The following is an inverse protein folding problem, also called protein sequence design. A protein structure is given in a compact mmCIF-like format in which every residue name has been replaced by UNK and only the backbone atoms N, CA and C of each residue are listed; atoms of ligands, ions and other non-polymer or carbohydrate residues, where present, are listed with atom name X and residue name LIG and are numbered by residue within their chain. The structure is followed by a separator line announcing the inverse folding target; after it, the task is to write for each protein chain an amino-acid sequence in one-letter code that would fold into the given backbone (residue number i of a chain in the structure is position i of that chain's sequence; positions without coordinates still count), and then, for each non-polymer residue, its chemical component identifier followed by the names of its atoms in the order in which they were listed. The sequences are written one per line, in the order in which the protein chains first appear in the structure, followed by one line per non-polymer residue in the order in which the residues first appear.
data_IF_580686306835
#
_entry.id   IF_580686306835
#
_cell.length_a   1.000
_cell.length_b   1.000
_cell.length_c   1.000
_cell.angle_alpha   90.00
_cell.angle_beta   90.00
_cell.angle_gamma   90.00
#
_symmetry.space_group_name_H-M   'P 1'
#
loop_
_entity.id
_entity.type
_entity.pdbx_description
1 polymer ?
#
# COMPACT_ATOMS: atom_id res chain seq x y z
N UNK A 1 -26.33 9.30 7.60
CA UNK A 1 -26.42 9.35 5.63
C UNK A 1 -25.28 8.55 5.75
N UNK A 2 -26.48 7.16 5.02
CA UNK A 2 -25.24 5.88 4.10
C UNK A 2 -23.97 6.84 3.30
N UNK A 3 -22.86 6.19 3.38
CA UNK A 3 -21.53 6.74 2.49
C UNK A 3 -22.09 6.68 1.25
N UNK A 4 -21.69 7.18 0.36
CA UNK A 4 -22.10 7.34 -1.14
C UNK A 4 -21.21 6.26 -2.22
N UNK A 5 -20.15 6.11 -1.44
CA UNK A 5 -19.26 4.60 -1.96
C UNK A 5 -19.03 4.68 -3.23
N UNK A 6 -18.34 5.62 -3.63
CA UNK A 6 -17.96 6.10 -4.88
C UNK A 6 -16.33 6.46 -5.37
N UNK A 7 -16.15 6.13 -3.88
CA UNK A 7 -14.61 6.10 -4.19
C UNK A 7 -13.80 4.59 -4.26
N UNK A 8 -13.04 4.51 -5.21
CA UNK A 8 -12.02 3.48 -5.70
C UNK A 8 -10.61 3.58 -4.93
N UNK A 9 -10.72 2.69 -3.69
CA UNK A 9 -8.92 2.26 -3.40
C UNK A 9 -7.86 1.80 -4.10
N UNK A 10 -6.49 2.43 -4.09
CA UNK A 10 -5.83 1.28 -5.00
C UNK A 10 -4.59 1.73 -3.47
N UNK A 11 -4.42 0.75 -2.91
CA UNK A 11 -3.37 -0.09 -1.90
C UNK A 11 -2.30 -0.77 -2.46
N UNK A 12 -1.03 -0.10 -2.24
CA UNK A 12 0.39 -0.55 -2.72
C UNK A 12 1.11 -0.91 -1.66
N UNK A 13 1.45 -2.02 -1.51
CA UNK A 13 2.89 -2.29 -0.70
C UNK A 13 3.78 -1.29 -1.34
N UNK A 14 5.33 -0.91 -0.81
CA UNK A 14 6.52 -0.06 -1.08
C UNK A 14 7.45 -1.05 -1.79
N UNK A 15 8.09 -1.90 -0.91
CA UNK A 15 9.59 -2.48 -1.04
C UNK A 15 8.96 -3.25 -1.94
N UNK A 16 9.73 -3.79 -3.39
CA UNK A 16 9.69 -4.39 -4.33
C UNK A 16 8.49 -4.69 -5.14
N UNK A 17 7.67 -3.55 -4.67
CA UNK A 17 6.06 -3.01 -5.64
C UNK A 17 6.12 -1.71 -6.13
N UNK A 18 6.64 -1.08 -5.23
CA UNK A 18 6.43 0.49 -6.31
C UNK A 18 8.00 0.83 -6.35
N UNK A 19 9.10 0.33 -5.34
CA UNK A 19 10.46 0.40 -5.28
C UNK A 19 10.94 -0.53 -6.02
N UNK A 20 12.29 -0.98 -6.90
CA UNK A 20 12.81 -2.35 -7.03
C UNK A 20 13.81 -2.53 -5.91
N UNK A 21 14.10 -2.22 -4.89
CA UNK A 21 14.64 -2.40 -3.92
C UNK A 21 13.80 -1.53 -2.62
N UNK A 22 14.46 -2.40 -1.32
CA UNK A 22 14.37 -1.81 -0.19
C UNK A 22 14.61 -0.11 0.10
N UNK A 23 14.10 0.60 0.78
CA UNK A 23 14.13 1.87 1.22
C UNK A 23 15.40 1.58 2.24
N UNK A 24 16.26 0.84 2.59
CA UNK A 24 17.03 0.63 3.66
C UNK A 24 18.34 0.68 2.40
N UNK A 25 18.29 0.41 1.44
CA UNK A 25 19.49 0.11 0.64
C UNK A 25 19.70 1.07 0.13
N UNK A 26 18.82 1.36 -0.64
CA UNK A 26 19.08 2.60 -1.79
C UNK A 26 19.39 4.41 -0.62
N UNK A 27 19.08 4.27 0.54
CA UNK A 27 18.80 5.45 1.04
C UNK A 27 19.83 5.35 2.45
N UNK A 28 19.37 4.35 3.84
CA UNK A 28 20.11 4.80 4.79
C UNK A 28 21.31 4.10 4.77
N UNK A 29 21.70 2.84 3.96
CA UNK A 29 22.61 2.43 4.18
C UNK A 29 23.78 3.02 3.39
N UNK A 30 23.90 3.40 2.54
CA UNK A 30 24.76 4.37 1.66
C UNK A 30 24.97 6.03 2.47
N UNK A 31 23.68 6.09 3.55
CA UNK A 31 24.07 7.64 3.90
C UNK A 31 24.78 7.10 5.07
N UNK A 32 24.53 6.17 5.87
CA UNK A 32 25.22 6.31 7.10
C UNK A 32 26.41 4.82 7.01
N UNK A 33 27.20 4.89 6.15
CA UNK A 33 28.06 3.93 5.64
C UNK A 33 27.57 2.39 6.31
N UNK A 34 26.49 2.04 6.57
CA UNK A 34 25.87 0.25 7.08
C UNK A 34 26.12 -0.79 6.09
N UNK A 35 26.64 -1.50 6.63
CA UNK A 35 26.79 -2.43 5.24
C UNK A 35 25.88 -3.32 5.51
N UNK A 36 24.64 -3.34 4.19
CA UNK A 36 23.28 -4.40 4.84
C UNK A 36 23.60 -5.82 4.51
N UNK A 37 24.72 -6.51 4.33
CA UNK A 37 25.18 -8.01 4.93
C UNK A 37 25.13 -8.01 6.16
N UNK A 38 25.85 -7.38 6.99
CA UNK A 38 25.99 -7.66 8.38
C UNK A 38 24.72 -7.38 9.06
N UNK A 39 24.25 -5.66 8.30
CA UNK A 39 22.92 -5.51 9.12
C UNK A 39 21.89 -6.18 8.84
N UNK A 40 21.58 -7.13 8.18
CA UNK A 40 20.39 -7.86 8.17
C UNK A 40 20.67 -9.49 8.63
N UNK A 41 22.16 -9.76 8.67
CA UNK A 41 22.56 -10.26 9.65
C UNK A 41 21.78 -10.51 11.10
N UNK A 42 22.50 -9.34 11.36
CA UNK A 42 22.43 -8.57 12.82
C UNK A 42 20.85 -8.77 13.28
N UNK A 43 19.77 -8.60 12.47
CA UNK A 43 18.17 -8.41 12.45
C UNK A 43 17.92 -9.92 12.41
N UNK A 44 18.60 -10.94 11.94
CA UNK A 44 18.26 -11.97 11.57
C UNK A 44 18.34 -13.12 12.93
N UNK A 45 19.24 -12.82 13.30
CA UNK A 45 20.25 -13.08 14.99
C UNK A 45 19.01 -12.76 15.78
N UNK A 46 18.60 -11.51 15.95
CA UNK A 46 17.41 -11.00 17.11
C UNK A 46 16.82 -11.55 16.98
N UNK A 47 15.75 -12.30 15.57
CA UNK A 47 14.84 -13.05 15.71
C UNK A 47 14.77 -14.55 16.35
N UNK A 48 16.04 -15.35 15.80
CA UNK A 48 16.34 -16.59 15.65
C UNK A 48 16.69 -16.68 16.88
N UNK A 49 17.50 -16.04 17.53
CA UNK A 49 18.36 -16.37 19.00
C UNK A 49 17.66 -15.84 20.18
N UNK A 50 17.28 -14.38 20.01
CA UNK A 50 16.63 -13.42 21.38
C UNK A 50 14.70 -13.29 20.84
N UNK A 51 14.48 -14.12 20.26
CA UNK A 51 12.86 -14.20 19.87
C UNK A 51 12.07 -12.75 19.31
N UNK A 52 12.84 -12.26 18.52
CA UNK A 52 11.69 -10.58 18.11
C UNK A 52 11.29 -10.65 17.04
N UNK A 53 9.90 -10.40 16.66
CA UNK A 53 9.08 -10.19 15.74
C UNK A 53 10.72 -9.79 14.65
N UNK A 54 9.92 -9.78 13.86
CA UNK A 54 10.88 -9.26 12.54
C UNK A 54 10.78 -8.02 12.25
N UNK A 55 9.81 -6.99 12.42
CA UNK A 55 10.03 -5.67 12.06
C UNK A 55 10.72 -5.25 13.49
N UNK A 56 10.29 -5.51 14.71
CA UNK A 56 10.91 -5.49 15.52
C UNK A 56 12.27 -5.36 15.54
N UNK A 57 12.64 -6.55 15.25
CA UNK A 57 14.10 -7.07 15.17
C UNK A 57 14.81 -5.84 14.35
N UNK A 58 14.42 -5.34 13.30
CA UNK A 58 14.93 -4.89 12.06
C UNK A 58 14.75 -3.24 12.59
N UNK A 59 14.03 -2.53 13.58
CA UNK A 59 13.68 -0.91 14.19
C UNK A 59 14.65 -1.04 14.95
N UNK A 60 14.91 -2.14 15.92
CA UNK A 60 15.91 -2.19 16.81
C UNK A 60 17.68 -2.48 16.50
N UNK A 61 17.69 -2.57 15.19
CA UNK A 61 19.14 -3.59 14.76
C UNK A 61 18.65 -1.73 14.00
N UNK A 62 18.49 -1.05 13.70
CA UNK A 62 18.37 0.22 12.94
C UNK A 62 18.31 1.26 14.34
N UNK A 63 18.16 1.25 15.29
CA UNK A 63 18.77 2.31 16.46
C UNK A 63 19.87 1.78 16.67
N UNK A 64 20.35 0.39 16.84
CA UNK A 64 21.91 0.35 17.36
C UNK A 64 22.74 1.28 16.21
N UNK A 65 22.47 0.69 14.99
CA UNK A 65 23.36 1.11 14.05
C UNK A 65 23.87 2.22 14.23
N UNK A 66 22.53 3.47 14.01
CA UNK A 66 22.43 4.90 14.31
C UNK A 66 22.61 5.65 15.92
N UNK A 67 23.02 4.27 16.38
CA UNK A 67 23.52 5.33 18.04
C UNK A 67 24.47 6.61 17.84
N UNK A 68 25.11 6.64 17.40
CA UNK A 68 26.12 7.57 17.29
C UNK A 68 25.61 8.67 16.50
N UNK A 69 24.85 8.44 15.40
CA UNK A 69 24.48 9.41 14.35
C UNK A 69 23.20 10.50 15.03
N UNK A 70 21.78 9.43 15.53
CA UNK A 70 21.12 9.64 16.23
C UNK A 70 20.19 10.88 15.06
N UNK A 71 19.83 10.22 13.95
CA UNK A 71 18.74 11.21 13.15
C UNK A 71 17.37 11.44 13.78
N UNK A 72 16.81 12.63 13.40
CA UNK A 72 15.79 12.54 13.72
C UNK A 72 14.47 12.27 12.49
N UNK A 73 13.23 11.95 12.81
CA UNK A 73 12.53 11.55 11.87
C UNK A 73 12.37 12.52 11.01
N UNK A 74 13.03 13.93 11.08
CA UNK A 74 12.93 15.10 9.38
C UNK A 74 13.95 14.56 8.67
N UNK A 75 15.52 14.29 9.59
CA UNK A 75 16.72 13.86 8.44
C UNK A 75 16.02 12.34 7.81
N UNK A 76 15.40 11.63 8.65
CA UNK A 76 14.96 10.68 8.09
C UNK A 76 14.15 11.26 6.87
N UNK A 77 13.33 12.27 6.58
CA UNK A 77 12.41 11.90 5.74
C UNK A 77 13.13 12.79 4.20
N UNK A 78 14.63 13.79 4.94
CA UNK A 78 14.90 14.29 3.57
C UNK A 78 15.61 13.42 2.67
N UNK A 79 15.78 12.32 3.16
CA UNK A 79 17.21 11.13 2.77
C UNK A 79 15.31 10.72 1.26
N UNK A 80 14.46 10.72 1.97
CA UNK A 80 13.23 10.25 1.45
C UNK A 80 13.26 10.29 -0.54
N UNK A 81 13.77 11.76 -0.61
CA UNK A 81 13.56 12.33 -2.04
C UNK A 81 14.38 11.86 -2.66
N UNK A 82 15.69 10.97 -2.18
CA UNK A 82 16.27 9.86 -2.95
C UNK A 82 16.41 8.60 -3.46
N UNK A 83 15.04 7.97 -3.12
CA UNK A 83 14.52 6.87 -3.56
C UNK A 83 13.74 6.63 -4.34
N UNK A 84 14.09 5.39 -4.94
CA UNK A 84 13.84 5.33 -6.57
C UNK A 84 12.50 4.44 -6.64
N UNK A 85 12.13 4.58 -7.71
CA UNK A 85 11.01 3.80 -8.58
C UNK A 85 10.80 2.93 -9.47
N UNK A 86 10.11 1.92 -9.87
CA UNK A 86 9.64 1.39 -10.69
C UNK A 86 9.44 2.26 -11.98
N UNK A 87 9.66 1.71 -13.12
CA UNK A 87 9.27 2.25 -14.51
C UNK A 87 7.85 3.66 -14.40
N UNK A 88 7.77 4.54 -14.39
CA UNK A 88 6.07 4.86 -14.60
C UNK A 88 5.21 5.67 -13.44
N UNK A 89 6.41 5.24 -12.14
CA UNK A 89 6.07 5.93 -10.91
C UNK A 89 7.14 7.23 -10.78
N UNK A 90 6.44 8.10 -10.38
CA UNK A 90 4.85 8.48 -9.85
C UNK A 90 4.00 8.55 -10.94
N UNK A 91 4.49 8.96 -12.10
CA UNK A 91 3.43 9.49 -13.02
C UNK A 91 2.02 8.53 -13.11
N UNK A 92 1.91 6.99 -12.55
CA UNK A 92 0.81 5.92 -12.37
C UNK A 92 -0.09 6.95 -11.52
N UNK A 93 0.15 7.24 -10.44
CA UNK A 93 -1.24 8.20 -9.59
C UNK A 93 -2.01 8.87 -10.29
N UNK A 94 -1.24 9.95 -11.10
CA UNK A 94 -2.28 10.77 -12.04
C UNK A 94 -2.58 10.56 -13.05
N UNK A 95 -2.11 10.09 -13.39
CA UNK A 95 -2.45 9.33 -14.84
C UNK A 95 -3.97 8.33 -14.56
N UNK A 96 -3.86 7.63 -14.28
CA UNK A 96 -5.08 6.60 -13.37
C UNK A 96 -6.57 7.40 -13.26
N UNK A 97 -6.32 8.44 -12.53
CA UNK A 97 -7.49 9.36 -12.93
C UNK A 97 -8.22 9.69 -13.61
N UNK A 98 -7.30 9.87 -15.43
CA UNK A 98 -7.61 10.04 -16.14
C UNK A 98 -8.54 8.92 -17.05
N UNK A 99 -8.60 7.95 -16.28
CA UNK A 99 -9.16 6.59 -16.89
C UNK A 99 -10.79 6.70 -16.78
N UNK A 100 -11.40 7.39 -15.95
CA UNK A 100 -12.78 7.81 -15.56
C UNK A 100 -12.92 8.54 -16.77
N UNK A 101 -14.07 8.03 -17.61
CA UNK A 101 -14.90 9.08 -18.25
C UNK A 101 -15.64 9.99 -17.46
N UNK A 102 -16.31 11.05 -18.33
CA UNK A 102 -17.64 11.88 -18.04
C UNK A 102 -18.53 11.20 -16.52
N UNK A 103 -18.84 10.17 -17.31
CA UNK A 103 -20.58 9.52 -16.51
C UNK A 103 -19.76 9.43 -15.13
N UNK A 104 -18.50 8.77 -14.95
CA UNK A 104 -18.11 8.14 -13.83
C UNK A 104 -17.59 9.88 -13.45
N UNK A 105 -17.32 10.64 -13.31
CA UNK A 105 -16.90 12.03 -12.55
C UNK A 105 -18.34 12.67 -12.20
N UNK A 106 -19.39 12.55 -13.11
CA UNK A 106 -20.55 13.25 -12.91
C UNK A 106 -21.41 12.25 -11.96
N UNK A 107 -21.11 11.35 -12.04
CA UNK A 107 -21.61 10.22 -10.35
C UNK A 107 -20.46 10.32 -9.06
N UNK A 108 -19.57 11.51 -9.27
CA UNK A 108 -18.51 11.46 -8.47
C UNK A 108 -17.85 10.64 -7.91
N UNK A 109 -17.84 9.76 -9.12
CA UNK A 109 -16.46 8.64 -8.46
C UNK A 109 -15.09 8.96 -8.52
N UNK A 110 -14.17 8.80 -7.32
CA UNK A 110 -12.88 9.58 -7.21
C UNK A 110 -12.21 8.10 -7.40
N UNK A 111 -10.52 8.20 -7.84
CA UNK A 111 -9.70 7.62 -7.07
C UNK A 111 -9.02 7.82 -6.19
N UNK A 112 -8.23 6.82 -5.44
CA UNK A 112 -7.30 7.37 -3.82
C UNK A 112 -6.99 6.24 -4.07
N UNK A 113 -5.15 6.99 -3.69
CA UNK A 113 -4.09 6.21 -3.66
C UNK A 113 -3.58 5.85 -2.02
N UNK A 114 -3.49 4.54 -1.36
CA UNK A 114 -2.91 4.55 -0.63
C UNK A 114 -1.76 3.37 -0.29
N UNK A 115 -0.28 3.61 0.70
CA UNK A 115 0.44 2.79 0.81
C UNK A 115 0.58 2.40 2.09
N UNK A 116 0.66 0.97 2.34
CA UNK A 116 0.96 0.17 3.52
C UNK A 116 2.23 -0.52 3.22
N UNK A 117 3.27 -0.21 4.12
CA UNK A 117 4.47 -0.63 4.41
C UNK A 117 5.16 -0.93 5.29
N UNK A 118 5.73 -2.17 5.62
CA UNK A 118 6.65 -2.43 6.84
C UNK A 118 8.14 -1.38 7.08
N UNK A 119 8.38 -0.29 5.62
CA UNK A 119 8.95 0.21 5.82
C UNK A 119 8.91 1.49 6.47
N UNK A 120 9.87 2.74 7.07
CA UNK A 120 9.62 4.11 7.54
C UNK A 120 9.03 4.83 7.11
N UNK A 121 7.82 5.08 7.33
CA UNK A 121 7.01 6.01 7.29
C UNK A 121 7.65 7.32 6.76
N UNK A 122 8.85 7.70 7.61
CA UNK A 122 9.52 9.26 7.36
C UNK A 122 10.01 9.61 6.09
N UNK A 123 10.59 8.20 5.14
CA UNK A 123 11.24 8.31 3.98
C UNK A 123 9.93 7.80 3.19
N UNK A 124 9.04 7.34 3.38
CA UNK A 124 8.24 7.88 2.27
C UNK A 124 7.43 8.77 2.02
N UNK A 125 7.42 9.86 3.69
CA UNK A 125 6.67 11.22 4.00
C UNK A 125 7.44 12.00 2.77
N UNK A 126 8.93 12.33 2.95
CA UNK A 126 9.92 12.65 2.24
C UNK A 126 10.26 12.27 0.54
N UNK A 127 9.53 11.25 -0.19
CA UNK A 127 9.78 10.98 -1.41
C UNK A 127 9.07 11.68 -2.09
N UNK A 128 8.68 11.45 -3.32
CA UNK A 128 8.22 12.06 -4.66
C UNK A 128 6.55 10.90 -4.60
N UNK A 129 6.72 10.30 -3.90
CA UNK A 129 5.22 9.66 -3.97
C UNK A 129 3.84 10.25 -2.90
N UNK A 130 4.56 10.95 -1.92
CA UNK A 130 4.24 11.28 -0.68
C UNK A 130 2.62 12.49 -1.33
N UNK A 131 2.93 13.53 -2.47
CA UNK A 131 1.84 14.05 -2.79
C UNK A 131 0.81 13.77 -3.66
N UNK A 132 0.62 12.47 -4.28
CA UNK A 132 0.09 11.63 -5.07
C UNK A 132 -1.07 10.53 -4.00
N UNK A 133 -0.38 10.40 -3.11
CA UNK A 133 -1.23 9.67 -2.50
C UNK A 133 -2.17 10.23 -1.13
N UNK A 134 -3.32 9.10 -0.63
CA UNK A 134 -4.41 10.03 0.32
C UNK A 134 -3.63 9.97 1.62
N UNK A 135 -2.86 8.82 1.76
CA UNK A 135 -2.54 8.14 3.08
C UNK A 135 -1.18 7.12 2.60
N UNK A 136 -0.02 7.32 3.51
CA UNK A 136 1.25 6.70 3.52
C UNK A 136 1.11 6.42 5.31
N UNK A 137 0.97 4.82 5.35
CA UNK A 137 0.90 3.87 7.17
C UNK A 137 2.70 3.38 6.60
N UNK A 138 3.56 3.53 7.62
CA UNK A 138 4.48 2.62 7.70
C UNK A 138 4.90 2.76 9.13
N UNK A 139 6.16 2.05 9.89
CA UNK A 139 6.33 2.68 10.62
C UNK A 139 7.17 3.11 11.17
N UNK A 140 7.05 4.20 12.10
CA UNK A 140 7.47 5.21 12.98
C UNK A 140 8.16 4.79 14.11
N UNK A 141 9.63 5.81 14.24
CA UNK A 141 10.47 6.49 15.74
C UNK A 141 9.47 7.04 16.16
N UNK A 142 9.94 7.03 17.37
CA UNK A 142 9.70 8.23 18.49
C UNK A 142 10.54 9.24 18.25
N UNK A 143 9.83 10.01 19.39
CA UNK A 143 11.39 11.26 19.29
C UNK A 143 11.73 11.41 20.98
N UNK A 144 13.16 11.85 20.90
CA UNK A 144 13.10 12.29 22.62
C UNK A 144 13.03 14.04 22.25
N UNK A 145 13.29 14.74 23.30
CA UNK A 145 13.19 16.08 23.75
C UNK A 145 14.16 16.77 22.59
N UNK A 146 14.92 15.93 22.26
CA UNK A 146 15.72 16.84 20.77
C UNK A 146 15.27 16.84 19.06
N UNK A 147 14.32 15.93 19.54
CA UNK A 147 13.71 15.26 17.61
C UNK A 147 14.35 13.58 17.47
N UNK A 148 15.24 13.82 18.12
CA UNK A 148 15.76 12.22 17.89
C UNK A 148 15.66 10.84 17.64
N UNK A 149 15.15 10.14 16.48
CA UNK A 149 14.49 8.86 16.77
C UNK A 149 14.92 7.64 18.01
N UNK A 150 13.91 6.98 18.52
CA UNK A 150 13.88 6.67 19.79
C UNK A 150 12.76 5.30 19.56
N UNK A 151 12.69 4.95 20.84
CA UNK A 151 11.71 3.21 20.73
C UNK A 151 10.66 3.80 19.25
N UNK A 152 10.24 2.44 18.35
CA UNK A 152 9.04 2.27 17.71
C UNK A 152 7.69 2.60 18.28
N UNK A 153 7.21 3.64 18.18
CA UNK A 153 6.00 3.98 18.26
C UNK A 153 4.63 3.59 17.96
N UNK A 154 5.52 2.65 16.29
CA UNK A 154 4.49 2.39 15.27
C UNK A 154 4.86 1.05 14.95
N UNK A 155 4.85 0.21 14.65
CA UNK A 155 5.22 -1.16 13.75
C UNK A 155 3.96 -1.73 13.13
N UNK A 156 4.25 -1.96 12.03
CA UNK A 156 3.53 -2.75 10.26
C UNK A 156 4.37 -3.39 10.21
N UNK A 157 3.88 -4.61 10.72
CA UNK A 157 3.85 -6.62 10.11
C UNK A 157 3.10 -6.49 8.99
N UNK A 158 4.21 -7.49 8.29
CA UNK A 158 3.34 -8.01 7.42
C UNK A 158 1.83 -8.63 7.45
N UNK A 159 1.61 -9.23 8.57
CA UNK A 159 0.32 -9.25 9.31
C UNK A 159 -0.82 -8.34 9.45
N UNK A 160 -0.04 -6.76 10.48
CA UNK A 160 -0.78 -6.19 10.46
C UNK A 160 -1.21 -5.22 9.91
N UNK A 161 -0.44 -5.72 8.57
CA UNK A 161 -1.09 -4.68 7.23
C UNK A 161 -2.48 -4.79 7.15
N UNK A 162 -2.93 -5.71 7.22
CA UNK A 162 -4.55 -6.08 6.77
C UNK A 162 -5.29 -5.36 7.95
N UNK A 163 -4.78 -4.93 8.83
CA UNK A 163 -5.72 -3.77 9.47
C UNK A 163 -5.57 -2.34 9.08
N UNK A 164 -4.57 -2.63 8.05
CA UNK A 164 -4.66 -1.11 7.78
C UNK A 164 -5.65 -1.38 6.53
N UNK A 165 -6.01 -1.96 5.63
CA UNK A 165 -6.62 -2.01 4.79
C UNK A 165 -8.35 -1.92 5.21
N UNK A 166 -8.67 -2.32 6.44
CA UNK A 166 -9.65 -2.43 7.24
C UNK A 166 -10.29 -1.31 7.72
N UNK A 167 -8.88 -0.14 7.87
CA UNK A 167 -8.64 0.89 8.36
C UNK A 167 -9.23 2.43 6.87
N UNK A 168 -9.06 1.58 5.88
CA UNK A 168 -8.65 2.41 5.12
C UNK A 168 -10.72 2.39 4.28
N UNK A 169 -11.01 1.00 4.61
CA UNK A 169 -12.39 0.52 4.32
C UNK A 169 -13.34 1.47 5.67
N UNK A 170 -12.52 1.28 6.03
CA UNK A 170 -13.45 2.18 7.25
C UNK A 170 -13.45 3.74 7.38
N UNK A 171 -12.52 4.65 6.73
CA UNK A 171 -12.23 5.76 6.74
C UNK A 171 -11.60 6.09 8.04
N UNK A 172 -10.92 5.42 8.59
CA UNK A 172 -10.38 5.67 9.58
C UNK A 172 -8.87 5.33 9.89
N UNK A 173 -8.42 6.74 8.89
CA UNK A 173 -6.86 7.00 8.64
C UNK A 173 -6.09 7.22 9.58
N UNK A 174 -6.51 8.30 10.85
CA UNK A 174 -5.93 8.87 11.99
C UNK A 174 -5.25 8.11 13.24
N UNK A 175 -4.49 7.91 13.74
CA UNK A 175 -3.74 6.76 14.83
C UNK A 175 -4.77 6.73 15.77
N UNK A 176 -6.01 7.59 16.17
CA UNK A 176 -6.73 7.70 17.22
C UNK A 176 -7.97 6.91 17.37
N UNK A 177 -8.30 7.15 15.62
CA UNK A 177 -9.45 5.81 16.02
C UNK A 177 -9.26 4.34 15.50
N UNK A 178 -10.15 4.18 16.05
CA UNK A 178 -10.10 2.16 16.33
C UNK A 178 -10.99 1.53 15.41
N UNK A 179 -10.05 1.54 14.86
CA UNK A 179 -10.60 0.04 13.78
C UNK A 179 -11.51 -0.95 14.55
N UNK A 180 -11.36 -1.44 15.82
CA UNK A 180 -12.13 -2.21 16.33
C UNK A 180 -13.73 -2.02 16.09
N UNK A 181 -14.24 -0.90 16.32
CA UNK A 181 -16.00 -0.43 16.19
C UNK A 181 -16.23 -0.99 15.06
N UNK A 182 -17.53 -1.65 15.37
CA UNK A 182 -18.48 -2.01 14.57
C UNK A 182 -18.91 -0.82 13.07
N UNK A 183 -18.44 -1.24 11.87
CA UNK A 183 -19.16 0.14 11.00
C UNK A 183 -19.95 -0.84 10.27
N UNK A 184 -21.19 -0.44 9.94
CA UNK A 184 -22.14 -0.81 9.21
C UNK A 184 -21.48 -0.92 7.15
N UNK A 185 -22.06 -1.99 6.87
CA UNK A 185 -21.18 -2.14 5.41
C UNK A 185 -21.82 -0.53 4.41
N UNK A 186 -22.97 -0.42 4.22
CA UNK A 186 -23.35 0.82 3.82
C UNK A 186 -22.28 1.71 4.41
N UNK A 187 -22.26 2.15 5.62
CA UNK A 187 -21.46 3.27 6.41
C UNK A 187 -20.23 3.14 6.07
N UNK A 188 -19.26 2.14 5.54
CA UNK A 188 -17.96 2.47 4.94
C UNK A 188 -17.64 3.15 3.80
N UNK A 189 -16.66 3.68 3.53
CA UNK A 189 -16.22 4.86 2.69
C UNK A 189 -16.23 4.15 1.73
N UNK A 190 -14.81 3.66 1.69
CA UNK A 190 -14.53 2.43 0.11
C UNK A 190 -14.86 0.70 0.61
N UNK A 191 -15.93 0.19 -0.34
CA UNK A 191 -16.11 -0.69 0.05
C UNK A 191 -14.54 -1.59 -0.70
N UNK A 192 -14.83 -3.50 0.10
CA UNK A 192 -13.60 -4.09 -0.42
C UNK A 192 -13.84 -4.55 -1.58
N UNK A 193 -15.06 -4.73 -2.44
CA UNK A 193 -15.18 -4.76 -3.25
C UNK A 193 -14.46 -3.61 -4.89
N UNK A 194 -14.47 -1.93 -4.12
CA UNK A 194 -13.85 -1.23 -4.58
C UNK A 194 -12.17 -1.09 -4.68
N UNK A 195 -11.77 -1.76 -3.65
CA UNK A 195 -10.66 -1.91 -3.60
C UNK A 195 -9.73 -2.85 -4.64
N UNK A 196 -8.39 -2.38 -4.97
CA UNK A 196 -7.37 -2.53 -5.63
C UNK A 196 -5.80 -3.04 -4.58
N UNK A 197 -5.47 -4.36 -4.43
CA UNK A 197 -4.38 -4.45 -3.32
C UNK A 197 -3.23 -4.84 -4.59
N UNK A 198 -2.32 -4.23 -4.63
CA UNK A 198 -0.50 -4.53 -5.28
C UNK A 198 -0.03 -4.62 -4.63
N UNK A 199 1.04 -5.97 -4.10
CA UNK A 199 1.90 -6.24 -3.17
C UNK A 199 3.24 -7.11 -4.22
N UNK A 200 4.08 -7.40 -3.60
CA UNK A 200 5.08 -8.15 -4.32
C UNK A 200 5.54 -9.74 -4.08
N UNK A 201 4.29 -10.46 -3.08
CA UNK A 201 4.56 -11.59 -2.80
C UNK A 201 4.70 -12.25 -1.59
N UNK A 202 5.14 -12.86 -0.48
CA UNK A 202 4.41 -13.80 -0.08
C UNK A 202 4.26 -12.67 1.72
N UNK A 203 5.16 -11.63 1.61
CA UNK A 203 4.94 -10.77 2.62
C UNK A 203 3.33 -10.52 2.63
N UNK A 204 2.73 -10.26 1.15
CA UNK A 204 1.41 -9.29 1.44
C UNK A 204 -0.10 -10.74 1.11
N UNK A 205 0.68 -11.97 1.44
CA UNK A 205 -0.19 -13.38 1.52
C UNK A 205 -1.78 -12.61 2.22
N UNK A 206 -1.43 -12.38 3.50
CA UNK A 206 -2.91 -12.07 4.29
C UNK A 206 -3.26 -10.69 3.72
N UNK A 207 -2.78 -9.93 2.58
CA UNK A 207 -3.91 -9.07 2.17
C UNK A 207 -4.35 -9.74 0.70
N UNK A 208 -3.87 -10.26 0.51
CA UNK A 208 -4.59 -10.77 -0.73
C UNK A 208 -5.65 -12.00 -0.97
N UNK A 209 -5.63 -12.53 0.48
CA UNK A 209 -6.48 -13.77 1.12
C UNK A 209 -7.39 -12.41 1.66
N UNK A 210 -7.12 -11.94 2.00
CA UNK A 210 -8.51 -10.42 2.48
C UNK A 210 -8.97 -10.34 1.58
N UNK A 211 -8.67 -9.72 -0.03
CA UNK A 211 -9.20 -8.77 -0.40
C UNK A 211 -10.10 -9.94 -1.68
N UNK A 212 -9.04 -11.31 -1.63
CA UNK A 212 -10.08 -12.17 -2.37
C UNK A 212 -11.57 -12.73 -1.47
N UNK A 213 -11.24 -12.79 -0.48
CA UNK A 213 -12.24 -13.03 0.49
C UNK A 213 -13.68 -12.50 0.68
N UNK A 214 -13.16 -10.96 0.54
CA UNK A 214 -14.16 -10.26 0.44
C UNK A 214 -14.55 -8.88 -0.73
N UNK A 215 -14.11 -9.78 -1.97
CA UNK A 215 -14.50 -9.53 -3.03
C UNK A 215 -13.91 -7.83 -3.91
N UNK A 216 -12.81 -8.22 -2.89
CA UNK A 216 -11.87 -7.25 -3.22
C UNK A 216 -10.24 -7.52 -4.96
N UNK A 217 -9.95 -6.82 -5.09
CA UNK A 217 -9.25 -7.03 -6.43
C UNK A 217 -7.71 -7.29 -5.98
N UNK A 218 -6.86 -7.90 -6.28
CA UNK A 218 -5.45 -8.27 -5.68
C UNK A 218 -4.58 -8.65 -7.32
N UNK A 219 -3.08 -7.80 -7.29
CA UNK A 219 -2.46 -8.21 -8.15
C UNK A 219 -0.92 -8.47 -7.79
N UNK A 220 -0.42 -9.45 -8.12
CA UNK A 220 0.96 -9.81 -7.60
C UNK A 220 1.86 -9.11 -8.70
N UNK A 221 2.85 -8.02 -8.09
CA UNK A 221 3.93 -7.68 -9.09
C UNK A 221 5.74 -8.29 -8.88
N UNK A 222 6.41 -8.89 -9.94
CA UNK A 222 7.49 -9.32 -9.80
C UNK A 222 8.55 -8.21 -10.14
N UNK A 223 10.10 -7.91 -10.48
CA UNK A 223 10.45 -7.24 -10.90
C UNK A 223 11.34 -7.46 -12.17
N UNK A 224 10.72 -7.28 -13.32
CA UNK A 224 11.17 -7.84 -14.90
C UNK A 224 12.44 -7.80 -14.96
N UNK A 225 13.25 -7.34 -14.08
CA UNK A 225 14.70 -6.69 -14.40
C UNK A 225 15.87 -7.96 -13.35
N UNK A 226 15.05 -8.53 -12.56
CA UNK A 226 15.57 -8.89 -11.89
C UNK A 226 16.25 -10.49 -12.60
N UNK A 227 17.43 -10.98 -12.55
CA UNK A 227 18.28 -11.92 -13.46
C UNK A 227 18.11 -13.41 -12.80
N UNK A 228 17.59 -13.07 -11.25
CA UNK A 228 17.77 -14.49 -10.73
C UNK A 228 16.24 -15.42 -11.01
N UNK A 229 15.00 -14.22 -10.88
CA UNK A 229 13.98 -14.47 -11.49
C UNK A 229 12.97 -14.73 -10.11
N UNK A 230 13.70 -14.68 -8.74
CA UNK A 230 13.56 -14.86 -7.85
C UNK A 230 11.58 -14.27 -7.12
N UNK A 231 11.92 -13.09 -7.18
CA UNK A 231 10.49 -12.39 -7.41
C UNK A 231 9.56 -13.30 -8.42
N UNK A 232 9.79 -13.25 -9.58
CA UNK A 232 8.79 -14.23 -10.43
C UNK A 232 8.58 -15.48 -9.99
N UNK A 233 9.20 -16.15 -9.73
CA UNK A 233 9.13 -17.73 -8.83
C UNK A 233 8.18 -17.05 -7.94
N UNK A 234 8.03 -16.75 -7.18
CA UNK A 234 7.73 -16.16 -5.53
C UNK A 234 6.19 -16.02 -5.82
N UNK A 235 5.92 -14.82 -6.85
CA UNK A 235 4.26 -14.44 -7.34
C UNK A 235 3.91 -15.37 -8.11
N UNK A 236 4.35 -17.12 -8.82
CA UNK A 236 3.91 -17.73 -9.08
C UNK A 236 3.67 -18.86 -8.54
N UNK A 237 4.01 -18.96 -7.75
CA UNK A 237 3.73 -20.10 -6.37
C UNK A 237 2.86 -19.42 -5.92
N UNK A 238 2.13 -18.30 -5.39
CA UNK A 238 0.99 -17.70 -5.07
C UNK A 238 -0.08 -17.74 -5.85
N UNK A 239 -0.11 -17.67 -7.57
CA UNK A 239 -1.13 -17.75 -8.60
C UNK A 239 -1.72 -19.04 -8.57
N UNK A 240 -0.30 -20.27 -8.90
CA UNK A 240 -0.43 -21.79 -9.19
C UNK A 240 -0.78 -22.57 -8.21
N UNK A 241 -0.13 -22.76 -7.12
CA UNK A 241 -0.09 -23.51 -5.71
C UNK A 241 -1.57 -23.29 -4.72
N UNK A 242 -1.50 -21.95 -4.46
CA UNK A 242 -2.21 -21.68 -3.20
C UNK A 242 -3.52 -21.08 -3.77
N UNK A 243 -4.03 -20.98 -4.65
CA UNK A 243 -5.12 -19.69 -5.42
C UNK A 243 -5.11 -18.13 -4.67
N UNK A 244 -4.41 -17.75 -4.46
CA UNK A 244 -4.20 -16.73 -3.84
C UNK A 244 -4.34 -15.34 -4.11
N UNK A 245 -3.62 -15.43 -5.56
CA UNK A 245 -4.00 -13.95 -6.23
C UNK A 245 -4.63 -14.41 -7.93
N UNK A 246 -5.06 -13.39 -8.47
CA UNK A 246 -5.85 -14.10 -9.82
C UNK A 246 -5.10 -13.56 -10.58
N UNK A 247 -3.71 -12.46 -10.59
CA UNK A 247 -3.39 -11.66 -11.68
C UNK A 247 -1.86 -11.27 -11.27
N UNK A 248 -0.81 -12.41 -11.86
CA UNK A 248 0.69 -11.76 -11.54
C UNK A 248 0.93 -10.99 -13.11
N UNK A 249 1.62 -9.60 -12.34
CA UNK A 249 2.14 -8.80 -13.77
C UNK A 249 3.71 -8.29 -13.34
N UNK A 250 4.51 -7.98 -14.42
CA UNK A 250 6.20 -7.58 -14.32
C UNK A 250 5.67 -5.70 -13.72
N UNK A 251 6.33 -5.39 -12.58
CA UNK A 251 6.55 -3.99 -11.66
C UNK A 251 6.88 -3.26 -13.01
N UNK A 252 6.35 -2.78 -13.87
CA UNK A 252 5.89 -1.80 -15.19
C UNK A 252 4.88 -0.79 -15.01
N UNK A 253 4.90 0.23 -14.77
CA UNK A 253 3.92 0.93 -14.50
C UNK A 253 3.94 1.58 -15.49
N UNK A 254 4.31 2.05 -16.83
CA UNK A 254 4.41 2.93 -18.00
C UNK A 254 2.74 2.69 -18.45
N UNK A 255 2.50 3.52 -19.37
CA UNK A 255 1.01 3.83 -20.33
C UNK A 255 1.21 2.19 -21.65
N UNK A 256 0.30 1.30 -21.22
CA UNK A 256 0.58 0.04 -22.11
C UNK A 256 1.27 -1.10 -21.52
N UNK A 257 2.08 -1.32 -20.03
CA UNK A 257 2.57 -2.12 -20.34
C UNK A 257 1.73 -3.03 -19.96
N UNK A 258 1.82 -4.65 -19.05
CA UNK A 258 0.68 -5.62 -18.65
C UNK A 258 -0.14 -5.16 -17.33
N UNK A 259 1.16 -4.33 -16.73
CA UNK A 259 0.36 -4.15 -15.08
C UNK A 259 -0.33 -3.02 -15.32
N UNK A 260 -0.21 -2.30 -15.91
CA UNK A 260 -0.36 -0.77 -16.38
C UNK A 260 -2.40 -1.17 -16.57
N UNK A 261 -2.17 -1.83 -18.09
CA UNK A 261 -3.27 -2.13 -18.24
C UNK A 261 -4.73 -2.90 -17.41
N UNK A 262 -3.60 -4.15 -16.35
CA UNK A 262 -4.63 -4.71 -15.98
C UNK A 262 -4.85 -3.30 -14.81
N UNK A 263 -4.45 -2.57 -13.93
CA UNK A 263 -5.04 -1.80 -13.25
C UNK A 263 -6.07 -0.66 -13.58
N UNK A 264 -5.88 -0.30 -15.21
CA UNK A 264 -6.70 0.52 -15.81
C UNK A 264 -8.52 -0.04 -15.65
N UNK A 265 -8.37 -1.75 -16.31
CA UNK A 265 -8.91 -2.25 -16.24
C UNK A 265 -9.94 -2.63 -14.83
N UNK A 266 -9.02 -2.90 -13.98
CA UNK A 266 -10.19 -2.92 -12.55
C UNK A 266 -10.21 -2.32 -12.46
N UNK A 267 -9.83 -0.85 -12.56
CA UNK A 267 -10.58 0.79 -12.15
C UNK A 267 -11.81 1.01 -12.70
N UNK A 268 -11.65 0.15 -14.25
CA UNK A 268 -13.10 0.77 -14.85
C UNK A 268 -13.91 -0.55 -14.57
N UNK A 269 -13.69 -1.45 -14.38
CA UNK A 269 -14.93 -2.51 -14.17
C UNK A 269 -15.58 -1.83 -12.32
N UNK A 270 -14.91 -1.22 -11.46
CA UNK A 270 -15.11 -0.51 -10.32
C UNK A 270 -16.01 0.52 -10.62
N UNK A 271 -15.62 1.25 -11.24
CA UNK A 271 -16.46 2.42 -11.53
C UNK A 271 -17.84 1.92 -12.22
N UNK A 272 -17.84 1.17 -13.61
CA UNK A 272 -18.84 1.21 -14.39
C UNK A 272 -20.01 0.64 -13.08
N UNK A 273 -18.99 -0.50 -12.14
CA UNK A 273 -20.26 -1.49 -10.85
C UNK A 273 -20.47 -0.33 -10.37
N UNK A 274 -19.69 0.31 -9.34
CA UNK A 274 -20.47 1.97 -8.50
C UNK A 274 -21.69 3.10 -9.68
N UNK A 275 -21.00 2.94 -11.20
CA UNK A 275 -22.96 3.84 -11.66
C UNK A 275 -23.63 2.59 -11.63
N UNK A 276 -23.39 1.68 -11.97
CA UNK A 276 -24.58 0.72 -12.47
C UNK A 276 -25.71 0.81 -11.00
N UNK A 277 -25.06 0.82 -9.69
CA UNK A 277 -25.42 0.59 -8.59
C UNK A 277 -26.33 1.86 -8.06
N UNK A 278 -25.91 3.30 -8.67
CA UNK A 278 -26.36 4.37 -8.77
C UNK A 278 -27.48 4.43 -9.26
N UNK A 279 -27.56 4.50 -10.63
CA UNK A 279 -28.84 4.20 -11.49
C UNK A 279 -29.67 3.70 -10.85
N UNK A 280 -29.48 2.09 -10.17
CA UNK A 280 -30.78 1.60 -9.86
C UNK A 280 -31.09 2.02 -8.45
N UNK A 281 -30.26 3.44 -7.61
CA UNK A 281 -30.57 3.54 -6.73
C UNK A 281 -31.76 4.91 -6.90
N UNK A 282 -31.20 5.03 -8.02
CA UNK A 282 -31.89 6.34 -8.26
C UNK A 282 -33.38 5.83 -8.91
N UNK A 283 -33.02 4.83 -10.08
CA UNK A 283 -34.67 4.40 -10.51
C UNK A 283 -35.32 4.01 -9.59
N UNK A 284 -35.01 3.20 -8.54
CA UNK A 284 -36.01 2.56 -7.00
C UNK A 284 -36.30 3.41 -6.60
N UNK A 285 -35.49 4.82 -6.13
CA UNK A 285 -35.75 5.74 -5.11
C UNK A 285 -36.91 6.73 -5.92
N UNK A 286 -37.15 6.67 -7.29
CA UNK A 286 -38.34 7.49 -8.20
C UNK A 286 -39.65 6.75 -8.58
N UNK A 287 -40.41 7.43 -7.78
CA UNK A 287 -41.80 6.64 -8.23
C UNK A 287 -42.84 7.39 -9.33
N UNK A 288 -42.44 7.12 -10.19
CA UNK A 288 -43.61 7.49 -11.38
C UNK A 288 -44.72 8.14 -10.97
N UNK A 289 -44.83 9.46 -11.47
CA UNK A 289 -46.17 10.64 -11.26
C UNK A 289 -47.50 9.60 -11.59
N UNK A 290 -48.40 9.62 -11.34
CA UNK A 290 -49.56 8.55 -11.85
C UNK A 290 -50.00 10.00 -12.82
N UNK A 291 -50.09 9.46 -14.31
CA UNK A 291 -50.94 9.44 -15.42
C UNK A 291 -52.30 9.57 -15.23
N UNK A 292 -52.88 11.15 -15.03
CA UNK A 292 -54.21 11.31 -15.41
C UNK A 292 -54.79 11.42 -16.31
#
# INVERSE_FOLDING_TARGET
MASQQTTIGIIYDYDQTLSPTYMQDETLFPHFGINPGQFWKRSRELVDQEGYDGELAYLKCMLDYLDMDRPTNEDLRKLGAKLRFFKGVPELFDELNNVLNDQHKLLGVTIEHYIISSGLKALLDGSALAPHVKRIFGCEFGEDKNGRITFPKRVISHTTKTQYIFRINKGMLEPHEDVNDHMAHELRPIPFQNMIYVGDGPTDVPCFTLMKRYGGHAVAVYNPDEQSRSSFRKCYQLTGLADRVKHIAPADYRPGSHLRLLLEEMVLEIADGIVRKKRQEIEEGTVSAPHF
#
